data_IF_712784665587
#
_entry.id   IF_712784665587
#
_cell.length_a   1.000
_cell.length_b   1.000
_cell.length_c   1.000
_cell.angle_alpha   90.00
_cell.angle_beta   90.00
_cell.angle_gamma   90.00
#
_symmetry.space_group_name_H-M   'P 1'
#
loop_
_entity.id
_entity.type
_entity.pdbx_description
1 polymer ?
#
# COMPACT_ATOMS: atom_id res chain seq x y z
N UNK A 1 -1.05 34.03 1.54
CA UNK A 1 0.01 34.36 1.38
C UNK A 1 1.17 32.89 1.64
N UNK A 2 0.58 31.77 0.75
CA UNK A 2 1.57 30.87 0.83
C UNK A 2 2.42 30.63 -0.89
N UNK A 3 0.75 30.71 -1.57
CA UNK A 3 1.19 30.54 -3.35
C UNK A 3 2.60 31.61 -3.97
N UNK A 4 2.81 32.55 -3.49
CA UNK A 4 3.60 33.50 -3.70
C UNK A 4 5.34 33.11 -3.05
N UNK A 5 5.60 32.50 -1.83
CA UNK A 5 6.51 31.85 -1.93
C UNK A 5 6.95 30.23 -2.67
N UNK A 6 5.81 29.13 -3.19
CA UNK A 6 6.18 28.44 -3.97
C UNK A 6 6.60 28.95 -5.27
N UNK A 7 6.08 30.02 -5.77
CA UNK A 7 6.49 30.68 -6.95
C UNK A 7 7.93 31.42 -7.10
N UNK A 8 8.66 31.72 -5.83
CA UNK A 8 9.76 32.78 -5.62
C UNK A 8 11.23 31.85 -4.71
N UNK A 9 10.81 30.67 -4.72
CA UNK A 9 12.11 29.92 -4.30
C UNK A 9 11.88 28.88 -2.95
N UNK A 10 10.87 28.58 -2.83
CA UNK A 10 10.68 27.13 -1.76
C UNK A 10 11.68 26.61 -1.70
N UNK A 11 12.92 26.06 -1.41
CA UNK A 11 13.87 25.20 -0.91
C UNK A 11 13.82 24.05 -2.05
N UNK A 12 13.82 23.88 -3.25
CA UNK A 12 13.85 22.71 -4.38
C UNK A 12 14.57 21.67 -3.40
N UNK A 13 14.26 20.58 -3.00
CA UNK A 13 15.53 19.76 -2.54
C UNK A 13 16.28 18.99 -3.73
N UNK A 14 17.40 19.11 -3.90
CA UNK A 14 18.05 18.30 -4.54
C UNK A 14 18.30 16.71 -4.27
N UNK A 15 17.52 16.55 -5.83
CA UNK A 15 17.19 15.34 -5.75
C UNK A 15 17.91 14.73 -6.49
N UNK A 16 18.33 13.37 -6.47
CA UNK A 16 19.49 12.72 -7.32
C UNK A 16 18.62 11.22 -7.89
N UNK A 17 18.09 11.69 -9.31
CA UNK A 17 17.95 10.22 -10.10
C UNK A 17 18.60 8.79 -10.12
N UNK A 18 19.84 9.21 -9.70
CA UNK A 18 20.91 8.30 -10.42
C UNK A 18 21.03 7.56 -8.56
N UNK A 19 20.98 7.94 -7.81
CA UNK A 19 21.00 7.38 -6.30
C UNK A 19 19.36 6.71 -6.01
N UNK A 20 18.43 7.51 -6.56
CA UNK A 20 17.30 6.72 -6.57
C UNK A 20 16.95 5.72 -7.07
N UNK A 21 17.69 5.17 -8.45
CA UNK A 21 17.68 3.96 -8.84
C UNK A 21 18.97 3.25 -8.62
N UNK A 22 19.73 3.53 -7.26
CA UNK A 22 20.50 2.67 -7.08
C UNK A 22 19.72 2.16 -5.60
N UNK A 23 19.33 3.25 -4.82
CA UNK A 23 18.15 2.58 -3.92
C UNK A 23 17.07 1.75 -4.21
N UNK A 24 16.51 1.71 -5.09
CA UNK A 24 15.23 1.36 -5.62
C UNK A 24 15.69 -0.39 -6.22
N UNK A 25 16.81 -0.45 -6.91
CA UNK A 25 17.45 -1.92 -7.01
C UNK A 25 18.22 -2.40 -6.03
N UNK A 26 18.56 -1.50 -4.75
CA UNK A 26 19.44 -1.94 -3.63
C UNK A 26 18.06 -2.67 -3.14
N UNK A 27 16.97 -1.89 -2.68
CA UNK A 27 15.69 -2.54 -1.87
C UNK A 27 15.25 -4.19 -2.73
N UNK A 28 15.09 -4.02 -4.20
CA UNK A 28 14.52 -4.90 -4.83
C UNK A 28 15.89 -6.05 -4.93
N UNK A 29 16.71 -6.21 -4.65
CA UNK A 29 18.03 -7.14 -5.10
C UNK A 29 17.84 -7.95 -3.40
N UNK A 30 17.93 -7.19 -2.11
CA UNK A 30 18.49 -7.21 -1.12
C UNK A 30 17.44 -8.18 -0.15
N UNK A 31 15.97 -7.48 -0.33
CA UNK A 31 14.68 -7.81 0.80
C UNK A 31 13.92 -8.38 -0.19
N UNK A 32 13.20 -9.51 0.41
CA UNK A 32 12.04 -9.90 0.06
C UNK A 32 11.75 -11.46 0.49
N UNK A 33 10.98 -12.08 -0.31
CA UNK A 33 10.99 -13.35 0.10
C UNK A 33 12.16 -14.72 0.30
N UNK A 34 13.10 -14.22 -0.62
CA UNK A 34 14.56 -14.62 -0.57
C UNK A 34 15.23 -14.72 0.20
N UNK A 35 15.36 -13.22 1.18
CA UNK A 35 16.21 -12.83 2.57
C UNK A 35 15.62 -13.80 3.72
N UNK A 36 16.81 -14.29 4.47
CA UNK A 36 16.56 -14.98 5.46
C UNK A 36 15.88 -14.08 6.89
N UNK A 37 15.94 -13.14 6.78
CA UNK A 37 15.31 -12.36 8.17
C UNK A 37 14.19 -12.23 7.81
N UNK A 38 13.69 -11.91 9.08
CA UNK A 38 11.95 -11.98 9.01
C UNK A 38 11.48 -10.56 8.37
N UNK A 39 10.23 -10.57 7.67
CA UNK A 39 9.65 -9.47 7.17
C UNK A 39 9.74 -7.81 8.03
N UNK A 40 9.13 -8.00 9.05
CA UNK A 40 9.44 -7.13 9.99
C UNK A 40 10.86 -6.33 10.00
N UNK A 41 11.66 -7.04 10.24
CA UNK A 41 13.32 -6.83 10.54
C UNK A 41 13.92 -5.87 8.75
N UNK A 42 13.18 -6.95 7.82
CA UNK A 42 13.43 -6.69 6.39
C UNK A 42 12.77 -5.13 6.51
N UNK A 43 11.80 -4.79 6.98
CA UNK A 43 10.84 -3.54 6.29
C UNK A 43 11.56 -2.14 7.20
N UNK A 44 11.69 -2.76 8.51
CA UNK A 44 12.57 -1.91 9.18
C UNK A 44 14.10 -1.42 8.75
N UNK A 45 14.72 -2.18 7.77
CA UNK A 45 16.02 -2.11 7.42
C UNK A 45 15.56 -1.46 5.71
N UNK A 46 14.77 -1.67 5.60
CA UNK A 46 14.26 -0.90 4.08
C UNK A 46 14.52 0.40 5.11
N UNK A 47 13.34 0.71 5.85
CA UNK A 47 12.97 1.85 6.39
C UNK A 47 13.96 3.12 6.65
N UNK A 48 15.14 2.41 7.09
CA UNK A 48 16.27 3.56 7.55
C UNK A 48 16.67 3.39 6.24
N UNK A 49 16.97 2.93 5.54
CA UNK A 49 18.05 2.48 4.26
C UNK A 49 17.39 3.56 3.54
N UNK A 50 15.81 4.22 3.58
CA UNK A 50 15.13 4.93 2.67
C UNK A 50 15.10 6.53 3.92
N UNK A 51 15.38 6.78 4.30
CA UNK A 51 15.25 7.87 5.54
C UNK A 51 15.79 9.15 5.45
N UNK A 52 15.53 9.36 3.69
CA UNK A 52 16.31 10.50 2.73
C UNK A 52 14.92 11.02 1.72
N UNK A 53 15.29 12.29 1.00
CA UNK A 53 14.22 12.93 0.47
C UNK A 53 14.63 11.89 -0.66
N UNK A 54 15.92 11.55 -1.70
CA UNK A 54 15.67 10.56 -2.57
C UNK A 54 14.97 9.04 -1.61
N UNK A 55 15.28 8.57 -0.66
CA UNK A 55 14.65 7.63 -0.41
C UNK A 55 13.16 7.56 -0.42
N UNK A 56 12.47 9.05 0.01
CA UNK A 56 10.86 9.25 0.33
C UNK A 56 10.38 8.92 -0.88
N UNK A 57 10.90 9.52 -2.25
CA UNK A 57 10.82 9.53 -4.11
C UNK A 57 10.44 7.71 -4.05
N UNK A 58 11.80 6.97 -3.77
CA UNK A 58 11.45 5.66 -3.24
C UNK A 58 10.91 5.00 -2.81
N UNK A 59 10.58 4.99 -2.14
CA UNK A 59 8.96 5.08 -1.60
C UNK A 59 7.65 5.13 -1.64
N UNK A 60 7.59 6.20 -2.48
CA UNK A 60 6.52 6.69 -3.09
C UNK A 60 6.57 5.97 -4.83
N UNK A 61 7.27 5.90 -5.14
CA UNK A 61 7.85 4.99 -6.44
C UNK A 61 6.79 3.56 -5.87
N UNK A 62 7.08 2.77 -5.34
CA UNK A 62 7.44 1.46 -4.46
C UNK A 62 5.73 1.26 -4.42
N UNK A 63 5.84 2.18 -3.68
CA UNK A 63 3.62 2.47 -3.57
C UNK A 63 3.13 2.36 -4.79
N UNK A 64 3.13 3.21 -5.87
CA UNK A 64 3.35 3.48 -7.13
C UNK A 64 3.18 1.86 -7.96
N UNK A 65 4.13 1.60 -8.28
CA UNK A 65 4.87 0.69 -8.85
C UNK A 65 3.52 -0.81 -8.48
N UNK A 66 3.69 -0.98 -6.78
CA UNK A 66 3.00 -1.96 -6.30
C UNK A 66 1.52 -1.93 -7.22
N UNK A 67 0.73 -0.35 -6.57
CA UNK A 67 -0.45 -0.73 -6.91
C UNK A 67 -0.97 -0.68 -8.55
N UNK A 68 -0.23 0.11 -9.28
CA UNK A 68 0.18 -0.69 -10.96
C UNK A 68 0.17 -2.00 -11.15
N UNK A 69 1.22 -2.50 -10.91
CA UNK A 69 1.57 -3.66 -11.09
C UNK A 69 -0.13 -5.08 -10.61
N UNK A 70 -0.30 -4.33 -9.19
CA UNK A 70 -1.02 -4.98 -8.61
C UNK A 70 -2.47 -5.47 -9.48
N UNK A 71 -3.09 -3.87 -10.08
CA UNK A 71 -3.78 -3.74 -11.15
C UNK A 71 -4.10 -4.35 -12.24
N UNK A 72 -2.77 -4.87 -13.26
CA UNK A 72 -2.78 -5.00 -14.40
C UNK A 72 -2.51 -6.56 -13.72
N UNK A 73 -1.99 -7.07 -12.74
CA UNK A 73 -2.37 -8.42 -12.27
C UNK A 73 -3.27 -9.26 -12.52
N UNK A 74 -4.56 -8.28 -11.80
CA UNK A 74 -5.71 -8.42 -11.57
C UNK A 74 -6.70 -7.97 -13.12
N UNK A 75 -6.37 -7.76 -14.08
CA UNK A 75 -6.70 -7.28 -15.20
C UNK A 75 -6.57 -8.35 -16.02
N UNK A 76 -5.27 -8.94 -16.30
CA UNK A 76 -5.11 -10.08 -16.74
C UNK A 76 -5.65 -11.38 -16.57
N UNK A 77 -5.75 -11.34 -14.72
CA UNK A 77 -6.56 -12.57 -14.89
C UNK A 77 -8.32 -12.69 -15.00
N UNK A 78 -8.71 -11.40 -14.58
CA UNK A 78 -10.14 -10.70 -15.42
C UNK A 78 -10.19 -11.54 -16.70
N UNK A 79 -8.95 -11.03 -17.22
CA UNK A 79 -9.05 -10.94 -19.35
C UNK A 79 -9.27 -12.98 -19.20
N UNK A 80 -8.42 -14.07 -18.34
CA UNK A 80 -8.30 -15.12 -18.16
C UNK A 80 -9.44 -15.98 -17.79
N UNK A 81 -10.31 -15.21 -16.92
CA UNK A 81 -11.25 -15.79 -16.42
C UNK A 81 -12.56 -15.95 -17.62
N UNK A 82 -12.56 -14.72 -18.24
CA UNK A 82 -13.39 -14.58 -19.55
C UNK A 82 -13.12 -15.16 -20.64
N UNK A 83 -11.54 -15.31 -20.64
CA UNK A 83 -11.53 -16.64 -22.18
C UNK A 83 -12.09 -17.87 -22.09
N UNK A 84 -11.49 -17.93 -20.82
CA UNK A 84 -11.57 -19.64 -20.04
C UNK A 84 -13.53 -19.91 -19.87
N UNK A 85 -14.52 -19.01 -19.30
CA UNK A 85 -15.64 -19.66 -19.14
C UNK A 85 -16.90 -18.29 -19.79
N UNK A 86 -16.72 -17.57 -20.65
CA UNK A 86 -17.24 -16.30 -21.18
C UNK A 86 -17.45 -15.54 -20.10
N UNK A 87 -17.69 -15.72 -19.24
CA UNK A 87 -18.13 -14.50 -17.94
C UNK A 87 -17.45 -13.06 -18.44
N UNK A 88 -17.76 -12.11 -18.44
CA UNK A 88 -16.82 -10.85 -17.99
C UNK A 88 -16.80 -10.20 -16.48
N UNK A 89 -15.96 -10.04 -15.95
CA UNK A 89 -16.28 -9.64 -14.78
C UNK A 89 -15.55 -7.60 -14.61
N UNK A 90 -16.23 -7.04 -14.11
CA UNK A 90 -15.52 -6.01 -14.21
C UNK A 90 -14.87 -5.36 -12.81
N UNK A 91 -13.47 -4.89 -13.45
CA UNK A 91 -12.69 -4.28 -13.05
C UNK A 91 -12.64 -3.11 -12.87
N UNK A 92 -12.47 -2.03 -11.39
CA UNK A 92 -12.57 -1.11 -11.29
C UNK A 92 -11.41 -0.70 -10.71
N UNK A 93 -10.24 0.26 -10.83
CA UNK A 93 -9.52 0.80 -10.15
C UNK A 93 -9.63 1.12 -8.92
N UNK A 94 -10.57 2.59 -9.01
CA UNK A 94 -11.01 2.80 -7.12
C UNK A 94 -11.57 2.13 -6.30
N UNK A 95 -12.19 0.64 -6.43
CA UNK A 95 -12.90 0.18 -6.17
C UNK A 95 -12.83 -1.78 -6.67
N UNK A 96 -11.90 -2.30 -5.81
CA UNK A 96 -12.17 -3.95 -6.42
C UNK A 96 -12.88 -4.15 -5.93
N UNK A 97 -13.69 -4.18 -4.65
CA UNK A 97 -14.64 -5.16 -3.55
C UNK A 97 -15.62 -5.82 -4.44
N UNK A 98 -16.28 -5.28 -5.79
CA UNK A 98 -17.02 -5.77 -6.45
C UNK A 98 -16.55 -6.79 -7.10
N UNK A 99 -15.29 -6.82 -7.63
CA UNK A 99 -14.85 -7.98 -8.57
C UNK A 99 -14.20 -8.95 -7.42
N UNK A 100 -13.87 -8.62 -5.78
CA UNK A 100 -13.32 -9.33 -5.27
C UNK A 100 -14.45 -10.48 -4.67
N UNK A 101 -15.80 -9.61 -4.52
CA UNK A 101 -17.12 -10.35 -4.13
C UNK A 101 -17.90 -11.02 -4.64
N UNK A 102 -17.17 -10.95 -6.41
CA UNK A 102 -18.09 -11.61 -7.28
C UNK A 102 -17.22 -13.26 -7.88
N UNK A 103 -16.04 -12.90 -7.80
CA UNK A 103 -15.10 -13.70 -8.00
C UNK A 103 -13.95 -14.17 -7.14
N UNK A 104 -13.83 -13.40 -6.07
CA UNK A 104 -12.56 -13.69 -4.81
C UNK A 104 -12.03 -15.47 -4.94
N UNK A 105 -13.00 -15.98 -4.96
CA UNK A 105 -12.21 -17.82 -4.95
C UNK A 105 -11.78 -18.15 -6.39
N UNK A 106 -11.94 -17.83 -7.20
CA UNK A 106 -11.16 -17.50 -8.53
C UNK A 106 -10.00 -16.69 -8.85
N UNK A 107 -10.05 -15.98 -8.13
CA UNK A 107 -8.56 -14.84 -8.10
C UNK A 107 -7.23 -14.99 -7.25
N UNK A 108 -6.35 -14.86 -7.48
CA UNK A 108 -5.33 -14.82 -6.72
C UNK A 108 -4.64 -13.29 -6.25
N UNK A 109 -4.79 -13.44 -5.10
CA UNK A 109 -4.37 -12.19 -4.33
C UNK A 109 -3.08 -11.33 -5.11
N UNK A 110 -3.00 -10.61 -5.92
CA UNK A 110 -1.81 -10.05 -6.65
C UNK A 110 -0.76 -9.48 -6.01
N UNK A 111 -0.91 -9.04 -4.74
CA UNK A 111 0.46 -8.85 -4.29
C UNK A 111 1.51 -8.87 -3.87
N UNK A 112 1.36 -10.94 -3.70
CA UNK A 112 2.51 -11.61 -3.59
C UNK A 112 3.48 -12.17 -4.60
N UNK A 113 3.20 -11.78 -5.64
CA UNK A 113 3.57 -11.75 -7.25
C UNK A 113 3.74 -10.79 -7.94
N UNK A 114 4.00 -9.60 -7.63
CA UNK A 114 4.39 -8.64 -8.49
C UNK A 114 5.90 -8.53 -9.01
N UNK A 115 5.29 -8.48 -10.89
CA UNK A 115 6.72 -8.31 -11.83
C UNK A 115 8.39 -7.75 -11.10
N UNK A 116 7.94 -7.10 -10.13
CA UNK A 116 8.83 -5.54 -9.92
C UNK A 116 9.94 -6.36 -8.83
N UNK A 117 9.42 -7.34 -8.08
CA UNK A 117 9.59 -8.20 -6.83
C UNK A 117 8.97 -8.21 -5.83
N UNK A 118 9.04 -7.15 -5.81
CA UNK A 118 8.29 -6.00 -4.51
C UNK A 118 7.46 -6.85 -3.69
N UNK A 119 7.90 -6.87 -2.28
CA UNK A 119 7.00 -8.06 -1.34
C UNK A 119 5.73 -7.53 -0.66
N UNK A 120 4.89 -7.56 -0.49
CA UNK A 120 3.99 -7.11 0.56
C UNK A 120 3.91 -6.23 1.58
N UNK A 121 4.84 -7.34 2.44
CA UNK A 121 5.22 -7.72 3.55
C UNK A 121 6.94 -7.33 3.97
N UNK A 122 7.34 -7.29 3.21
CA UNK A 122 8.92 -6.27 2.99
C UNK A 122 8.92 -4.81 2.80
N UNK A 123 9.07 -4.28 1.49
CA UNK A 123 9.35 -3.13 0.74
C UNK A 123 7.86 -2.51 0.72
N UNK A 124 6.83 -3.05 0.38
CA UNK A 124 5.13 -2.03 0.27
C UNK A 124 4.82 -1.51 1.93
N UNK A 125 5.18 -2.68 3.34
CA UNK A 125 5.54 -2.21 4.03
C UNK A 125 6.81 -1.29 4.50
N UNK A 126 7.51 -0.79 4.61
CA UNK A 126 9.07 -0.21 4.67
C UNK A 126 8.54 1.03 3.76
N UNK A 127 7.74 0.95 2.63
CA UNK A 127 7.12 2.17 2.15
C UNK A 127 6.25 3.16 2.54
N UNK A 128 4.92 2.32 2.85
CA UNK A 128 4.33 3.00 4.00
C UNK A 128 4.72 4.04 4.93
N UNK A 129 5.96 2.84 5.73
CA UNK A 129 6.48 3.89 6.99
C UNK A 129 7.03 4.64 6.82
N UNK A 130 8.05 4.77 5.59
CA UNK A 130 8.37 6.08 4.96
C UNK A 130 7.48 7.71 4.84
N UNK A 131 6.72 6.55 3.76
CA UNK A 131 5.71 7.59 3.75
C UNK A 131 4.64 8.28 4.76
N UNK A 132 4.31 7.86 5.52
CA UNK A 132 3.69 8.05 6.95
C UNK A 132 4.66 8.85 7.74
N UNK A 133 5.63 8.70 8.02
CA UNK A 133 6.86 9.42 8.84
C UNK A 133 7.19 10.83 8.08
N UNK A 134 6.99 10.71 7.08
CA UNK A 134 7.66 12.20 6.61
C UNK A 134 6.91 12.56 5.59
N UNK A 135 5.43 12.27 5.74
CA UNK A 135 4.52 12.67 5.24
C UNK A 135 4.47 14.57 4.81
N UNK A 136 4.72 15.14 6.08
CA UNK A 136 5.07 16.68 5.86
C UNK A 136 5.84 16.87 4.80
N UNK A 137 6.95 16.36 4.04
CA UNK A 137 8.02 16.57 3.36
C UNK A 137 7.59 15.87 1.87
N UNK A 138 6.75 15.57 1.66
CA UNK A 138 5.95 14.78 0.21
C UNK A 138 6.37 16.02 -0.67
N UNK A 139 5.04 17.13 -0.44
CA UNK A 139 5.12 18.27 -1.48
C UNK A 139 6.28 18.93 -2.04
N UNK A 140 7.71 18.72 -1.19
CA UNK A 140 9.14 18.90 -1.95
C UNK A 140 9.50 17.93 -2.50
N UNK A 141 8.72 16.88 -2.71
CA UNK A 141 10.19 15.41 -3.51
C UNK A 141 8.64 15.23 -4.67
N UNK A 142 7.43 15.12 -4.02
CA UNK A 142 7.09 14.38 -5.19
C UNK A 142 4.55 15.03 -4.87
N UNK A 143 4.25 14.43 -6.12
CA UNK A 143 2.61 15.17 -5.71
C UNK A 143 2.24 13.93 -4.85
N UNK A 144 1.85 14.23 -3.93
CA UNK A 144 0.63 13.75 -2.63
C UNK A 144 -0.45 12.81 -3.37
N UNK A 145 -1.40 13.78 -4.08
CA UNK A 145 -2.10 13.18 -4.53
C UNK A 145 -2.31 11.78 -5.15
N UNK A 146 -1.46 11.39 -6.51
CA UNK A 146 -1.56 10.37 -6.83
C UNK A 146 -1.01 9.12 -5.69
N UNK A 147 -0.05 9.71 -5.18
CA UNK A 147 0.54 8.78 -4.00
C UNK A 147 -0.74 8.41 -2.76
N UNK A 148 -1.27 9.12 -2.49
CA UNK A 148 -2.60 8.55 -1.20
C UNK A 148 -3.32 7.68 -2.39
N UNK A 149 -3.61 7.83 -3.90
CA UNK A 149 -4.74 7.16 -4.42
C UNK A 149 -3.68 5.29 -4.52
N UNK A 150 -2.66 5.87 -4.36
CA UNK A 150 -2.22 4.31 -4.89
C UNK A 150 -2.03 3.87 -3.74
N UNK A 151 -2.15 4.33 -2.17
CA UNK A 151 -1.96 3.76 -0.52
C UNK A 151 -3.24 3.39 -0.29
N UNK A 152 -4.26 4.07 -0.63
CA UNK A 152 -5.79 3.48 -0.48
C UNK A 152 -5.81 1.88 -1.97
N UNK A 153 -5.83 1.95 -3.26
CA UNK A 153 -5.48 0.84 -3.76
C UNK A 153 -5.15 -0.38 -3.32
N UNK A 154 -4.12 -0.36 -2.76
CA UNK A 154 -2.80 -1.32 -1.90
C UNK A 154 -4.03 -1.73 -0.65
N UNK A 155 -4.48 -1.21 -0.04
CA UNK A 155 -5.01 -1.10 1.42
C UNK A 155 -6.09 -1.27 0.65
N UNK A 156 -7.42 -1.31 -0.18
CA UNK A 156 -8.28 -1.87 -0.91
C UNK A 156 -8.08 -3.31 -1.27
N UNK A 157 -7.07 -3.74 -2.15
CA UNK A 157 -6.64 -5.35 -2.45
C UNK A 157 -6.19 -5.52 -1.82
N UNK A 158 -5.49 -5.07 -0.18
CA UNK A 158 -5.04 -6.00 1.20
C UNK A 158 -6.22 -6.32 2.04
N UNK A 159 -7.17 -5.62 2.38
CA UNK A 159 -8.66 -6.01 2.94
C UNK A 159 -9.59 -7.09 2.01
N UNK A 160 -9.67 -6.46 0.81
CA UNK A 160 -10.32 -7.10 -0.25
C UNK A 160 -9.74 -9.09 -0.21
N UNK A 161 -8.76 -8.85 -0.15
CA UNK A 161 -8.03 -10.70 -0.05
C UNK A 161 -7.96 -10.92 0.88
N UNK A 162 -8.36 -10.35 2.23
CA UNK A 162 -8.96 -11.12 3.48
C UNK A 162 -9.60 -11.50 3.71
N UNK A 163 -11.26 -10.96 2.96
CA UNK A 163 -12.30 -10.85 3.35
C UNK A 163 -12.80 -11.95 2.09
N UNK A 164 -12.04 -11.92 0.70
CA UNK A 164 -13.19 -12.78 0.00
C UNK A 164 -11.62 -13.07 -0.85
N UNK A 165 -10.45 -12.81 -0.94
CA UNK A 165 -9.41 -13.98 -1.97
C UNK A 165 -9.00 -15.17 -0.58
N UNK A 166 -9.35 -15.26 0.50
CA UNK A 166 -8.90 -16.15 1.33
C UNK A 166 -7.87 -16.03 1.92
N UNK A 167 -6.87 -15.13 1.51
CA UNK A 167 -5.83 -14.33 2.48
C UNK A 167 -5.50 -14.93 3.91
N UNK A 168 -5.04 -15.16 4.23
CA UNK A 168 -4.69 -15.38 5.59
C UNK A 168 -4.24 -14.03 6.53
N UNK A 169 -5.14 -13.74 7.55
CA UNK A 169 -4.70 -12.24 8.30
C UNK A 169 -3.23 -12.53 9.44
N UNK A 170 -2.68 -12.91 9.19
CA UNK A 170 -1.16 -13.09 9.95
C UNK A 170 -0.95 -11.51 10.51
N UNK A 171 0.12 -11.51 11.24
CA UNK A 171 0.26 -10.30 12.13
C UNK A 171 1.31 -9.52 10.91
N UNK A 172 1.55 -10.03 10.19
CA UNK A 172 2.81 -8.83 8.87
C UNK A 172 1.77 -8.73 8.03
N UNK A 173 0.27 -9.12 7.66
CA UNK A 173 -0.52 -8.97 7.05
C UNK A 173 -1.10 -7.66 7.81
N UNK A 174 -1.58 -8.03 9.27
CA UNK A 174 -2.22 -6.55 9.82
C UNK A 174 -1.20 -5.48 10.17
N UNK A 175 -0.01 -5.82 9.94
CA UNK A 175 1.14 -4.45 10.32
C UNK A 175 1.47 -3.99 8.60
N UNK A 176 0.63 -4.39 7.96
CA UNK A 176 0.88 -3.92 6.36
C UNK A 176 -0.35 -2.72 6.48
N UNK A 177 -1.75 -3.02 6.65
CA UNK A 177 -2.81 -2.45 6.45
C UNK A 177 -2.61 -1.46 7.59
N UNK A 178 -2.22 -1.81 9.01
CA UNK A 178 -1.83 -0.66 10.24
C UNK A 178 -0.64 0.49 9.74
N UNK A 179 0.38 0.10 8.84
CA UNK A 179 1.22 1.08 8.38
C UNK A 179 0.71 1.53 6.91
N UNK A 180 -0.36 1.29 6.15
CA UNK A 180 -1.37 2.02 4.78
C UNK A 180 -2.02 2.94 5.15
N UNK A 181 -3.13 2.30 6.70
CA UNK A 181 -3.71 3.33 7.32
C UNK A 181 -3.31 4.49 7.99
N UNK A 182 -2.30 4.64 8.39
CA UNK A 182 -1.02 5.11 9.03
C UNK A 182 -0.55 6.55 8.19
N UNK A 183 -0.19 5.85 7.10
CA UNK A 183 0.47 6.60 6.17
C UNK A 183 -0.05 7.26 5.07
N UNK A 184 -1.44 6.89 5.05
CA UNK A 184 -2.86 7.80 4.41
C UNK A 184 -3.54 8.63 5.38
N UNK A 185 -3.63 8.13 6.74
CA UNK A 185 -3.91 9.44 7.81
C UNK A 185 -3.19 10.45 7.37
N UNK A 186 -1.68 10.12 7.93
CA UNK A 186 -0.45 11.29 7.91
C UNK A 186 -0.63 12.12 6.56
N UNK A 187 -0.64 11.61 5.47
CA UNK A 187 -0.46 11.97 4.12
C UNK A 187 -1.73 13.25 4.07
N UNK A 188 -2.98 12.58 4.39
CA UNK A 188 -4.07 13.28 4.10
C UNK A 188 -4.06 14.74 4.91
N UNK A 189 -3.79 14.64 6.09
CA UNK A 189 -3.48 15.64 7.32
C UNK A 189 -2.38 16.63 6.91
N UNK A 190 -1.91 16.20 5.61
CA UNK A 190 -0.59 17.45 5.13
C UNK A 190 -1.08 17.92 3.64
N UNK A 191 -2.04 17.59 3.69
CA UNK A 191 -2.95 18.42 2.09
C UNK A 191 -4.06 19.35 2.55
N UNK A 192 -3.75 20.34 1.78
CA UNK A 192 -4.29 21.75 1.89
C UNK A 192 -5.98 21.46 1.74
N UNK A 193 -6.24 20.76 0.39
CA UNK A 193 -7.52 20.32 -0.28
C UNK A 193 -7.80 18.48 -0.68
N UNK A 194 -7.39 17.89 0.84
CA UNK A 194 -7.59 15.88 -0.01
C UNK A 194 -8.58 15.76 -0.44
N UNK A 195 -8.27 14.47 -1.12
CA UNK A 195 -9.32 13.84 -1.85
C UNK A 195 -9.98 13.09 -1.26
N UNK A 196 -11.48 13.38 -1.48
CA UNK A 196 -12.74 12.06 -1.11
C UNK A 196 -11.92 10.89 -0.56
N UNK A 197 -12.33 10.07 0.66
CA UNK A 197 -12.11 8.75 1.00
C UNK A 197 -12.73 8.30 0.14
N UNK A 198 -11.83 6.80 -0.91
CA UNK A 198 -12.39 6.14 -1.59
C UNK A 198 -13.77 5.40 -1.53
N UNK A 199 -14.34 4.74 -2.21
CA UNK A 199 -16.24 4.32 -1.75
C UNK A 199 -15.82 2.67 -0.86
N UNK A 200 -14.37 2.32 -1.26
CA UNK A 200 -14.26 0.99 -0.71
C UNK A 200 -13.73 1.12 0.84
N UNK A 201 -12.67 2.20 1.11
CA UNK A 201 -12.64 2.63 2.69
C UNK A 201 -13.35 3.32 2.86
N UNK A 202 -14.87 3.89 2.78
CA UNK A 202 -15.81 4.18 2.99
C UNK A 202 -16.83 2.77 3.38
N UNK A 203 -16.94 2.15 2.81
CA UNK A 203 -17.49 0.62 3.01
C UNK A 203 -16.90 0.09 3.92
N UNK A 204 -15.62 0.00 4.03
CA UNK A 204 -15.20 -0.42 5.34
C UNK A 204 -14.60 0.36 6.92
N UNK A 205 -15.49 1.56 6.51
CA UNK A 205 -15.33 2.16 7.60
C UNK A 205 -16.70 2.40 8.36
N UNK A 206 -17.71 1.55 8.14
CA UNK A 206 -19.26 1.12 8.42
C UNK A 206 -19.32 0.30 9.05
N UNK A 207 -18.19 -0.69 8.83
CA UNK A 207 -18.40 -2.12 9.20
C UNK A 207 -17.21 -2.10 10.64
N UNK A 208 -17.97 -2.68 11.70
CA UNK A 208 -17.23 -3.27 13.33
C UNK A 208 -16.25 -4.36 13.45
N UNK A 209 -16.34 -5.29 12.20
CA UNK A 209 -15.78 -6.34 12.35
C UNK A 209 -14.58 -6.62 12.78
N UNK A 210 -13.67 -7.71 13.93
CA UNK A 210 -12.71 -8.03 14.37
C UNK A 210 -12.52 -9.35 13.73
N UNK A 211 -11.15 -8.89 12.63
CA UNK A 211 -10.55 -10.46 12.29
C UNK A 211 -9.45 -10.76 12.94
N UNK A 212 -9.33 -12.21 13.21
CA UNK A 212 -9.02 -13.08 13.68
C UNK A 212 -6.99 -12.60 13.46
N UNK A 213 -6.13 -12.47 14.13
CA UNK A 213 -4.95 -12.14 13.56
C UNK A 213 -3.72 -13.56 13.91
N UNK A 214 -3.44 -14.08 13.17
CA UNK A 214 -2.76 -15.48 13.49
C UNK A 214 -1.25 -14.95 13.38
N UNK A 215 -0.59 -16.11 14.20
CA UNK A 215 1.09 -16.49 14.22
C UNK A 215 1.84 -16.58 12.76
N UNK A 216 2.45 -16.10 11.97
CA UNK A 216 2.71 -16.21 10.94
C UNK A 216 3.41 -17.99 10.50
N UNK A 217 4.29 -17.92 11.84
CA UNK A 217 4.40 -19.94 11.86
C UNK A 217 3.66 -20.59 12.18
N UNK A 218 2.42 -20.68 12.98
CA UNK A 218 1.55 -21.65 13.10
C UNK A 218 0.39 -21.25 12.96
N UNK A 219 -0.85 -22.14 13.17
CA UNK A 219 -2.26 -21.57 13.04
C UNK A 219 -2.51 -21.17 14.09
N UNK A 220 -2.14 -20.78 15.34
CA UNK A 220 -2.82 -19.83 16.52
C UNK A 220 -3.07 -18.79 16.31
N UNK A 221 -4.15 -18.40 16.88
CA UNK A 221 -4.63 -16.51 16.72
C UNK A 221 -3.69 -15.85 17.59
N UNK A 222 -3.77 -15.04 17.61
CA UNK A 222 -2.25 -14.11 18.83
C UNK A 222 -3.05 -12.48 18.97
N UNK A 223 -4.27 -12.50 18.13
CA UNK A 223 -5.18 -11.16 18.57
C UNK A 223 -5.67 -11.03 17.70
N UNK A 224 -6.21 -9.55 17.39
CA UNK A 224 -7.81 -8.86 16.38
C UNK A 224 -6.81 -8.14 15.70
N UNK A 225 -7.87 -8.15 14.73
CA UNK A 225 -7.84 -6.58 14.06
C UNK A 225 -8.74 -5.91 13.31
N UNK A 226 -9.38 -4.78 13.41
CA UNK A 226 -10.40 -4.27 13.11
C UNK A 226 -10.42 -2.95 12.27
N UNK A 227 -10.54 -3.31 10.48
CA UNK A 227 -9.80 -2.22 9.83
C UNK A 227 -10.36 -1.26 10.01
N UNK A 228 -12.15 -1.52 9.57
CA UNK A 228 -13.25 -0.09 10.27
C UNK A 228 -12.84 0.41 10.63
N UNK A 229 -12.79 -0.03 12.54
CA UNK A 229 -12.53 0.86 13.39
C UNK A 229 -10.99 1.43 13.41
N UNK A 230 -10.16 1.49 13.08
CA UNK A 230 -8.41 1.75 12.81
C UNK A 230 -8.94 2.70 11.70
N UNK A 231 -9.51 2.70 10.50
CA UNK A 231 -9.49 3.62 9.60
C UNK A 231 -10.89 4.87 10.18
N UNK A 232 -11.35 4.66 11.00
CA UNK A 232 -12.13 5.45 11.86
C UNK A 232 -11.39 6.36 12.37
N UNK A 233 -10.44 5.96 13.23
CA UNK A 233 -9.86 6.42 14.42
C UNK A 233 -8.06 7.14 13.67
N UNK A 234 -8.47 6.87 12.44
CA UNK A 234 -7.06 7.54 11.76
C UNK A 234 -7.68 8.76 11.04
N UNK A 235 -8.44 8.23 9.52
CA UNK A 235 -8.62 8.90 8.88
C UNK A 235 -10.03 10.17 9.11
N UNK A 236 -10.76 10.17 10.23
CA UNK A 236 -11.24 11.29 10.59
C UNK A 236 -11.34 11.82 12.03
N UNK A 237 -9.52 11.75 12.44
CA UNK A 237 -8.90 12.24 13.53
C UNK A 237 -8.42 13.71 12.58
#
# INVERSE_FOLDING_TARGET
MRWLRQLLGGNRVQLDPERQQTLLRDVRNRYGARSPQRFPEQAEAIARLLDDDDGLVVAARILGEAADEAHAALQAQVHDVHRRTGRRLLLHRRNYRPLWKEAGPSLRWPLFALPSGLHPYAQVAAAATVVGSRAARLDRVTDPTPLVTHVFEVLDLTTAGWEYGRVRVDTDAAALAERLISAAGRVLATMDDPPRLPPAVRELMRRNNTLDVHDPAGPRVVGGFNPGARMREVLLA
#
